data_IF_234339927944
#
_entry.id   IF_234339927944
#
_cell.length_a   1.000
_cell.length_b   1.000
_cell.length_c   1.000
_cell.angle_alpha   90.00
_cell.angle_beta   90.00
_cell.angle_gamma   90.00
#
_symmetry.space_group_name_H-M   'P 1'
#
loop_
_entity.id
_entity.type
_entity.pdbx_description
1 polymer ?
#
# COMPACT_ATOMS: atom_id res chain seq x y z
N UNK A 1 5.90 15.12 -20.01
CA UNK A 1 6.13 15.48 -18.60
C UNK A 1 7.52 16.61 -18.62
N UNK A 2 7.09 17.91 -18.14
CA UNK A 2 7.05 19.04 -18.19
C UNK A 2 8.52 19.30 -18.03
N UNK A 3 9.26 19.31 -18.92
CA UNK A 3 11.77 19.29 -18.58
C UNK A 3 11.68 20.93 -17.71
N UNK A 4 11.04 22.04 -17.90
CA UNK A 4 11.18 22.56 -16.71
C UNK A 4 10.87 22.32 -15.69
N UNK A 5 10.33 21.29 -15.19
CA UNK A 5 9.64 20.88 -13.82
C UNK A 5 10.97 19.87 -13.25
N UNK A 6 11.51 19.17 -14.09
CA UNK A 6 12.70 18.49 -13.51
C UNK A 6 14.09 19.24 -13.87
N UNK A 7 13.92 19.75 -14.67
CA UNK A 7 15.53 20.52 -14.19
C UNK A 7 15.56 21.63 -12.56
N UNK A 8 14.53 21.85 -12.17
CA UNK A 8 13.88 22.95 -10.68
C UNK A 8 14.42 21.86 -9.92
N UNK A 9 14.09 20.26 -10.04
CA UNK A 9 14.37 19.53 -9.10
C UNK A 9 15.57 18.50 -8.85
N UNK A 10 16.16 19.02 -10.11
CA UNK A 10 17.65 18.41 -9.69
C UNK A 10 18.85 19.73 -9.67
N UNK A 11 18.07 20.96 -9.46
CA UNK A 11 19.07 21.82 -9.18
C UNK A 11 18.88 22.08 -7.91
N UNK A 12 17.35 22.04 -7.21
CA UNK A 12 17.55 22.16 -5.91
C UNK A 12 17.95 20.96 -5.03
N UNK A 13 18.18 19.25 -5.70
CA UNK A 13 18.78 18.05 -5.23
C UNK A 13 20.43 18.33 -4.64
N UNK A 14 20.97 19.12 -6.12
CA UNK A 14 22.41 19.53 -5.85
C UNK A 14 22.68 20.65 -4.92
N UNK A 15 21.89 21.80 -4.79
CA UNK A 15 21.72 22.73 -3.77
C UNK A 15 21.69 21.45 -2.62
N UNK A 16 21.06 20.94 -1.95
CA UNK A 16 20.94 20.37 -0.69
C UNK A 16 22.37 19.26 -0.41
N UNK A 17 22.27 18.87 -1.55
CA UNK A 17 23.16 17.42 -1.56
C UNK A 17 24.56 18.00 -1.87
N UNK A 18 25.31 19.34 -2.02
CA UNK A 18 26.35 19.43 -2.47
C UNK A 18 27.14 18.45 -3.83
N UNK A 19 28.62 19.13 -3.96
CA UNK A 19 29.30 18.31 -4.81
C UNK A 19 29.19 16.75 -4.60
N UNK A 20 28.92 16.07 -4.01
CA UNK A 20 28.59 14.92 -3.66
C UNK A 20 27.25 13.94 -4.60
N UNK A 21 26.45 15.16 -4.95
CA UNK A 21 25.36 14.83 -4.99
C UNK A 21 25.01 15.06 -6.93
N UNK A 22 26.04 16.08 -7.10
CA UNK A 22 26.41 16.75 -7.94
C UNK A 22 27.46 15.46 -8.88
N UNK A 23 28.47 15.07 -8.53
CA UNK A 23 29.29 13.45 -9.09
C UNK A 23 28.13 12.89 -8.79
N UNK A 24 27.70 12.29 -8.19
CA UNK A 24 26.41 11.06 -8.71
C UNK A 24 25.89 11.60 -9.40
N UNK A 25 24.97 12.45 -10.17
CA UNK A 25 24.22 13.11 -11.31
C UNK A 25 24.99 12.64 -12.13
N UNK A 26 25.94 13.50 -12.39
CA UNK A 26 27.47 13.48 -13.79
C UNK A 26 27.39 11.84 -14.20
N UNK A 27 28.43 10.84 -12.85
CA UNK A 27 28.48 9.57 -13.27
C UNK A 27 27.09 8.89 -13.93
N UNK A 28 25.61 8.89 -13.81
CA UNK A 28 24.76 8.33 -13.86
C UNK A 28 24.51 8.66 -14.88
N UNK A 29 24.63 10.02 -15.65
CA UNK A 29 24.58 10.33 -16.93
C UNK A 29 25.86 10.15 -17.89
N UNK A 30 26.96 9.93 -17.75
CA UNK A 30 27.85 9.52 -18.44
C UNK A 30 27.55 8.11 -18.61
N UNK A 31 27.29 7.08 -17.35
CA UNK A 31 26.68 6.08 -17.60
C UNK A 31 25.61 5.61 -18.92
N UNK A 32 24.45 6.77 -18.78
CA UNK A 32 23.34 6.60 -19.83
C UNK A 32 24.06 6.72 -21.22
N UNK A 33 25.41 7.92 -21.47
CA UNK A 33 24.99 7.71 -22.48
C UNK A 33 26.32 6.98 -23.34
N UNK A 34 27.15 6.60 -21.82
CA UNK A 34 27.78 4.95 -22.37
C UNK A 34 27.61 4.11 -23.06
N UNK A 35 26.48 3.62 -22.36
CA UNK A 35 25.04 2.60 -22.90
C UNK A 35 24.58 2.67 -23.51
N UNK A 36 24.21 3.62 -23.87
CA UNK A 36 23.17 4.79 -25.53
C UNK A 36 23.95 3.86 -26.83
N UNK A 37 25.27 3.65 -26.58
CA UNK A 37 25.90 3.27 -27.93
C UNK A 37 25.51 1.83 -27.97
N UNK A 38 24.95 1.00 -27.25
CA UNK A 38 24.13 -0.67 -27.33
C UNK A 38 22.89 -0.12 -27.34
N UNK A 39 22.24 0.41 -26.46
CA UNK A 39 21.06 0.67 -26.06
C UNK A 39 19.92 1.11 -27.29
N UNK A 40 20.53 2.18 -28.14
CA UNK A 40 19.72 2.87 -28.95
C UNK A 40 19.56 2.43 -30.16
N UNK A 41 20.91 1.08 -30.98
CA UNK A 41 19.94 0.13 -31.72
C UNK A 41 19.60 -0.97 -31.52
N UNK A 42 19.39 -1.41 -29.67
CA UNK A 42 18.83 -2.44 -29.93
C UNK A 42 16.94 -2.16 -29.71
N UNK A 43 16.86 -0.49 -29.50
CA UNK A 43 15.92 -0.09 -29.12
C UNK A 43 14.97 -0.11 -30.61
N UNK A 44 16.01 0.52 -31.94
CA UNK A 44 15.46 0.52 -32.85
C UNK A 44 15.11 -0.88 -33.78
N UNK A 45 15.79 -1.63 -33.21
CA UNK A 45 15.10 -3.19 -33.81
C UNK A 45 14.53 -3.78 -33.37
N UNK A 46 13.97 -3.38 -32.11
CA UNK A 46 12.89 -3.55 -31.05
C UNK A 46 11.40 -3.04 -31.90
N UNK A 47 11.76 -2.09 -31.95
CA UNK A 47 10.74 -1.55 -33.20
C UNK A 47 10.39 -1.90 -34.82
N UNK A 48 11.68 -2.09 -35.05
CA UNK A 48 11.79 -3.16 -36.44
C UNK A 48 10.54 -3.39 -36.78
N UNK A 49 10.89 -5.06 -35.08
CA UNK A 49 10.31 -6.38 -35.46
C UNK A 49 8.94 -6.04 -34.41
N UNK A 50 8.65 -4.99 -33.98
CA UNK A 50 7.26 -4.98 -33.56
C UNK A 50 5.89 -5.22 -34.21
N UNK A 51 5.67 -5.43 -35.62
CA UNK A 51 4.95 -6.43 -36.23
C UNK A 51 4.42 -8.06 -35.85
N UNK A 52 6.00 -8.55 -35.46
CA UNK A 52 6.21 -9.88 -35.28
C UNK A 52 5.95 -10.27 -33.33
N UNK A 53 6.83 -9.75 -32.64
CA UNK A 53 7.11 -9.84 -31.76
C UNK A 53 7.02 -8.47 -30.70
N UNK A 54 6.38 -7.73 -29.68
CA UNK A 54 6.08 -6.33 -29.44
C UNK A 54 7.28 -6.62 -27.87
N UNK A 55 8.26 -6.37 -27.89
CA UNK A 55 9.49 -5.83 -26.52
C UNK A 55 8.97 -4.72 -25.79
N UNK A 56 8.29 -4.39 -24.76
CA UNK A 56 8.49 -3.75 -23.50
C UNK A 56 9.72 -3.89 -23.02
N UNK A 57 9.82 -2.40 -22.11
CA UNK A 57 10.96 -1.88 -20.96
C UNK A 57 10.10 -1.67 -20.48
N UNK A 58 10.30 -1.50 -19.13
CA UNK A 58 9.30 -1.35 -17.77
C UNK A 58 10.37 -1.30 -16.73
N UNK A 59 10.12 -0.35 -15.43
CA UNK A 59 10.63 -0.53 -13.77
C UNK A 59 10.10 -0.86 -12.89
N UNK A 60 10.08 -1.64 -12.07
CA UNK A 60 9.16 -2.14 -10.66
C UNK A 60 9.67 -0.65 -9.72
N UNK A 61 8.56 -0.27 -9.19
CA UNK A 61 9.56 0.60 -8.23
C UNK A 61 9.66 -0.42 -6.69
N UNK A 62 11.04 -0.50 -6.19
CA UNK A 62 11.42 -1.06 -5.20
C UNK A 62 11.56 -0.38 -3.61
N UNK A 63 11.49 1.25 -3.65
CA UNK A 63 12.06 1.93 -2.38
C UNK A 63 11.35 1.88 -0.97
N UNK A 64 9.92 1.47 -1.97
CA UNK A 64 8.51 1.95 -0.59
C UNK A 64 8.08 0.52 -0.91
N UNK A 65 7.59 -0.40 0.25
CA UNK A 65 7.23 -1.88 -0.02
C UNK A 65 5.66 -1.14 -0.26
N UNK A 66 5.02 -0.87 -0.19
CA UNK A 66 3.49 -0.62 -0.91
C UNK A 66 3.61 -0.69 -2.16
N UNK A 67 4.38 0.17 -2.25
CA UNK A 67 4.31 0.72 -4.21
C UNK A 67 5.26 -0.81 -4.52
N UNK A 68 5.91 -1.44 -4.20
CA UNK A 68 6.99 -2.20 -4.80
C UNK A 68 6.18 -3.70 -4.65
N UNK A 69 5.26 -3.82 -3.82
CA UNK A 69 4.65 -5.24 -3.72
C UNK A 69 3.05 -5.25 -4.50
N UNK A 70 2.41 -3.79 -4.71
CA UNK A 70 1.20 -3.37 -5.36
C UNK A 70 1.44 -3.39 -6.62
N UNK A 71 2.63 -2.88 -7.00
CA UNK A 71 2.82 -2.84 -8.55
C UNK A 71 3.54 -4.14 -9.32
N UNK A 72 4.38 -4.56 -8.46
CA UNK A 72 4.61 -5.97 -9.08
C UNK A 72 3.16 -7.16 -8.50
N UNK A 73 2.73 -6.83 -8.31
CA UNK A 73 1.01 -8.30 -7.68
C UNK A 73 0.26 -7.73 -9.10
N UNK A 74 -0.10 -6.50 -9.62
CA UNK A 74 -0.57 -5.46 -10.65
C UNK A 74 0.24 -6.45 -11.69
N UNK A 75 1.35 -6.17 -12.17
CA UNK A 75 1.91 -6.33 -13.27
C UNK A 75 1.78 -8.39 -13.51
N UNK A 76 2.10 -8.73 -12.59
CA UNK A 76 2.21 -9.98 -12.48
C UNK A 76 0.94 -11.19 -12.57
N UNK A 77 -0.46 -9.99 -12.41
CA UNK A 77 -1.27 -10.56 -12.41
C UNK A 77 -2.07 -10.06 -14.43
N UNK A 78 -1.43 -9.11 -14.87
CA UNK A 78 -1.63 -8.73 -16.08
C UNK A 78 -0.58 -9.68 -17.07
N UNK A 79 -0.15 -10.10 -16.47
CA UNK A 79 1.65 -11.05 -16.96
C UNK A 79 1.18 -12.25 -16.80
N UNK A 80 0.02 -12.48 -16.41
CA UNK A 80 -0.49 -13.72 -16.51
C UNK A 80 -1.87 -13.89 -17.90
N UNK A 81 -2.17 -12.80 -18.03
CA UNK A 81 -3.26 -12.74 -19.04
C UNK A 81 -2.61 -12.43 -19.80
N UNK A 82 -1.39 -12.67 -20.17
CA UNK A 82 -0.58 -12.06 -22.03
C UNK A 82 -1.39 -12.87 -22.83
N UNK A 83 -1.80 -12.56 -23.84
CA UNK A 83 -1.17 -12.37 -25.60
C UNK A 83 -0.04 -13.46 -26.21
N UNK A 84 0.03 -14.11 -26.87
CA UNK A 84 0.95 -14.36 -27.48
C UNK A 84 1.71 -13.30 -28.05
N UNK A 85 3.12 -12.94 -27.99
CA UNK A 85 3.94 -12.46 -29.21
C UNK A 85 4.65 -11.10 -28.33
N UNK A 86 4.37 -11.04 -27.09
CA UNK A 86 4.67 -9.68 -26.01
C UNK A 86 5.76 -10.49 -25.05
N UNK A 87 7.02 -9.77 -25.50
CA UNK A 87 8.02 -9.45 -24.42
C UNK A 87 8.32 -8.62 -23.43
N UNK A 88 8.04 -8.93 -22.07
CA UNK A 88 8.54 -7.83 -21.27
C UNK A 88 9.79 -8.20 -20.31
N UNK A 89 10.16 -6.92 -20.02
CA UNK A 89 11.67 -6.93 -19.57
C UNK A 89 11.64 -5.93 -18.61
N UNK A 90 12.37 -5.93 -17.37
CA UNK A 90 12.28 -4.97 -16.39
C UNK A 90 13.88 -4.97 -15.70
N UNK A 91 13.51 -3.85 -14.89
CA UNK A 91 14.26 -3.66 -14.02
C UNK A 91 14.11 -3.09 -12.86
N UNK A 92 14.53 -3.28 -11.91
CA UNK A 92 14.80 -2.95 -10.72
C UNK A 92 15.62 -1.83 -10.11
N UNK A 93 15.25 -0.93 -8.97
CA UNK A 93 16.18 0.23 -8.68
C UNK A 93 17.19 -0.33 -7.84
N UNK A 94 18.13 1.01 -7.35
CA UNK A 94 19.18 -0.71 -6.45
C UNK A 94 19.02 -0.65 -5.25
N UNK A 95 17.87 0.19 -4.97
CA UNK A 95 17.25 0.59 -3.41
C UNK A 95 16.44 -0.15 -3.39
N UNK A 96 16.50 -1.08 -2.17
CA UNK A 96 15.11 -2.18 -2.03
C UNK A 96 14.79 -2.15 -0.65
N UNK A 97 12.96 -1.93 -0.78
CA UNK A 97 12.47 -1.92 0.71
C UNK A 97 12.33 -3.26 1.82
N UNK A 98 12.52 -4.66 0.78
CA UNK A 98 12.78 -5.89 1.55
C UNK A 98 13.12 -6.36 0.26
N UNK A 99 14.29 -7.13 0.75
CA UNK A 99 15.43 -8.24 0.03
C UNK A 99 14.31 -9.71 -0.53
N UNK A 100 13.52 -9.85 0.46
CA UNK A 100 12.62 -11.02 -0.12
C UNK A 100 12.01 -11.19 -1.15
N UNK A 101 11.22 -9.92 -0.75
CA UNK A 101 9.70 -9.75 -1.97
C UNK A 101 10.70 -9.33 -3.47
N UNK A 102 12.24 -8.96 -3.25
CA UNK A 102 13.13 -8.36 -4.26
C UNK A 102 13.49 -9.91 -4.92
N UNK A 103 13.83 -11.17 -4.30
CA UNK A 103 13.87 -12.57 -4.45
C UNK A 103 12.28 -12.83 -5.27
N UNK A 104 11.36 -12.69 -4.66
CA UNK A 104 9.85 -13.55 -5.81
C UNK A 104 10.05 -12.50 -6.85
N UNK A 105 10.06 -11.35 -6.95
CA UNK A 105 9.74 -10.83 -8.06
C UNK A 105 10.95 -10.95 -9.35
N UNK A 106 12.40 -11.11 -9.10
CA UNK A 106 13.05 -11.46 -9.80
C UNK A 106 13.13 -13.26 -10.07
N UNK A 107 11.74 -13.44 -8.99
CA UNK A 107 11.75 -15.40 -9.36
C UNK A 107 11.09 -15.79 -10.76
N UNK A 108 9.85 -14.24 -11.04
CA UNK A 108 8.67 -14.33 -11.31
C UNK A 108 8.49 -13.09 -12.31
N UNK A 109 9.76 -12.55 -12.79
CA UNK A 109 9.88 -11.12 -13.74
C UNK A 109 11.16 -11.66 -14.61
N UNK A 110 11.63 -11.33 -15.93
CA UNK A 110 12.76 -10.73 -16.48
C UNK A 110 13.66 -9.50 -16.03
N UNK A 111 13.83 -9.42 -15.02
CA UNK A 111 14.86 -8.57 -14.26
C UNK A 111 16.02 -8.61 -14.80
N UNK A 112 16.23 -7.54 -15.48
CA UNK A 112 17.98 -7.38 -15.80
C UNK A 112 18.30 -5.85 -15.27
N UNK A 113 19.64 -5.78 -15.18
CA UNK A 113 19.95 -4.31 -15.40
C UNK A 113 20.22 -3.33 -16.30
N UNK A 114 20.60 -4.44 -17.22
CA UNK A 114 20.63 -3.51 -18.26
C UNK A 114 19.45 -2.98 -18.85
N UNK A 115 18.47 -3.84 -18.81
CA UNK A 115 17.00 -2.83 -19.33
C UNK A 115 16.80 -1.38 -18.73
N UNK A 116 17.35 -0.86 -17.67
CA UNK A 116 17.43 0.35 -17.16
C UNK A 116 17.66 1.35 -17.98
N UNK A 117 18.92 0.90 -19.51
CA UNK A 117 19.32 1.77 -20.41
C UNK A 117 18.44 1.93 -21.77
N UNK A 118 17.68 0.48 -21.57
CA UNK A 118 17.00 0.44 -22.75
C UNK A 118 15.59 0.83 -22.36
N UNK A 119 15.39 1.36 -21.15
CA UNK A 119 13.56 1.88 -21.07
C UNK A 119 14.64 3.44 -21.09
N UNK A 120 15.34 3.61 -20.33
CA UNK A 120 15.71 5.22 -20.50
C UNK A 120 15.77 5.68 -21.64
N UNK A 121 16.53 5.03 -22.94
CA UNK A 121 16.76 5.70 -24.25
C UNK A 121 15.00 5.50 -24.94
N UNK A 122 14.32 4.48 -24.22
CA UNK A 122 12.87 4.06 -25.26
C UNK A 122 12.16 5.56 -25.07
N UNK A 123 12.38 6.01 -23.16
CA UNK A 123 11.68 6.96 -23.46
C UNK A 123 12.30 8.61 -23.58
N UNK A 124 13.37 8.56 -24.24
CA UNK A 124 14.22 9.31 -24.61
C UNK A 124 14.42 9.66 -26.54
N UNK A 125 13.74 8.46 -27.20
CA UNK A 125 13.68 8.69 -28.33
C UNK A 125 12.36 8.89 -28.84
N UNK A 126 11.58 9.57 -29.84
CA UNK A 126 10.36 9.17 -30.47
C UNK A 126 9.77 8.26 -30.56
N UNK A 127 8.31 7.88 -30.51
CA UNK A 127 7.72 6.64 -30.81
C UNK A 127 7.61 5.35 -29.98
N UNK A 128 8.23 5.71 -28.91
CA UNK A 128 8.90 4.65 -27.63
C UNK A 128 7.54 3.93 -26.79
N UNK A 129 6.26 4.74 -27.52
CA UNK A 129 4.96 4.34 -26.38
C UNK A 129 4.58 2.79 -26.47
N UNK A 130 4.62 2.62 -27.70
CA UNK A 130 4.18 1.02 -27.32
C UNK A 130 5.37 0.30 -26.65
N UNK A 131 6.46 0.16 -26.86
CA UNK A 131 7.54 -0.77 -26.18
C UNK A 131 7.56 0.27 -24.77
N UNK A 132 7.00 0.90 -24.54
CA UNK A 132 7.24 1.28 -22.77
C UNK A 132 5.99 0.52 -21.97
N UNK A 133 6.45 -0.14 -20.52
CA UNK A 133 5.80 -0.66 -19.55
C UNK A 133 5.57 -0.18 -18.47
N UNK A 134 4.35 0.78 -17.80
CA UNK A 134 4.83 1.77 -17.14
C UNK A 134 4.78 0.96 -15.43
N UNK A 135 5.74 1.36 -14.56
CA UNK A 135 5.40 0.29 -13.33
C UNK A 135 4.16 0.50 -12.57
N UNK A 136 3.21 1.77 -12.64
CA UNK A 136 2.18 1.83 -12.33
C UNK A 136 1.32 3.27 -13.55
N UNK A 137 0.55 3.04 -13.73
CA UNK A 137 -0.51 4.45 -14.28
C UNK A 137 -1.18 4.76 -13.61
N UNK A 138 -1.25 4.49 -12.18
CA UNK A 138 -2.69 5.01 -11.18
C UNK A 138 -1.72 4.78 -9.96
N UNK A 139 -0.77 5.40 -9.70
CA UNK A 139 -0.09 5.81 -8.38
C UNK A 139 -0.18 4.47 -7.33
N UNK A 140 -0.01 3.43 -7.78
CA UNK A 140 -0.32 1.87 -6.88
C UNK A 140 -1.57 1.97 -6.31
N UNK A 141 -2.62 2.05 -7.37
CA UNK A 141 -3.88 1.66 -7.13
C UNK A 141 -4.99 0.50 -7.77
N UNK A 142 -5.24 -0.12 -7.73
CA UNK A 142 -5.73 -1.04 -8.71
C UNK A 142 -7.43 -0.54 -9.30
N UNK A 143 -7.16 0.09 -9.88
CA UNK A 143 -8.20 0.62 -10.35
C UNK A 143 -9.39 -0.21 -11.31
N UNK A 144 -8.55 -0.70 -12.19
CA UNK A 144 -9.09 -2.17 -12.82
C UNK A 144 -9.18 -3.49 -12.66
N UNK A 145 -9.30 -3.17 -11.30
CA UNK A 145 -9.69 -4.75 -10.22
C UNK A 145 -8.88 -6.20 -11.11
N UNK A 146 -7.63 -5.64 -11.02
CA UNK A 146 -6.98 -6.74 -12.26
C UNK A 146 -6.49 -7.76 -11.25
N UNK A 147 -6.21 -7.72 -10.11
CA UNK A 147 -5.84 -8.39 -8.73
C UNK A 147 -6.97 -9.20 -8.43
N UNK A 148 -7.90 -8.46 -8.62
CA UNK A 148 -9.50 -9.00 -8.49
C UNK A 148 -9.34 -10.24 -9.54
N UNK A 149 -9.93 -9.99 -10.77
CA UNK A 149 -10.45 -10.29 -11.87
C UNK A 149 -9.49 -11.87 -11.90
N UNK A 150 -7.88 -11.33 -11.87
CA UNK A 150 -7.08 -12.62 -12.22
C UNK A 150 -6.88 -13.88 -11.22
N UNK A 151 -7.43 -13.18 -10.07
CA UNK A 151 -6.85 -14.15 -8.68
C UNK A 151 -5.69 -14.69 -8.62
N UNK A 152 -4.88 -13.92 -9.66
CA UNK A 152 -2.96 -14.45 -9.64
C UNK A 152 -2.42 -13.79 -8.08
N UNK A 153 -1.19 -15.13 -7.71
CA UNK A 153 -0.18 -14.53 -6.53
C UNK A 153 1.10 -14.95 -6.92
N UNK A 154 2.05 -14.65 -6.47
CA UNK A 154 3.86 -14.89 -6.76
C UNK A 154 3.62 -15.95 -5.70
N UNK A 155 4.16 -16.84 -5.91
CA UNK A 155 4.32 -18.26 -4.62
C UNK A 155 5.57 -18.34 -4.24
N UNK A 156 5.34 -18.33 -2.89
CA UNK A 156 6.26 -18.87 -2.17
C UNK A 156 6.92 -20.02 -2.13
N UNK A 157 8.41 -20.40 -1.90
CA UNK A 157 8.90 -21.98 -2.06
C UNK A 157 8.43 -22.22 -0.73
N UNK A 158 8.72 -24.33 -0.66
CA UNK A 158 8.31 -24.67 0.13
C UNK A 158 9.38 -24.79 1.34
N UNK A 159 10.64 -24.41 1.49
CA UNK A 159 11.48 -24.13 2.43
C UNK A 159 11.15 -22.66 2.67
N UNK A 160 10.54 -21.43 2.19
CA UNK A 160 10.21 -19.92 2.97
C UNK A 160 8.99 -20.77 3.51
N UNK A 161 8.08 -21.19 3.34
CA UNK A 161 6.60 -21.86 3.76
C UNK A 161 7.04 -22.22 5.34
N UNK A 162 7.93 -23.65 5.27
CA UNK A 162 8.22 -24.20 6.81
C UNK A 162 9.47 -22.81 7.43
N UNK A 163 10.22 -22.13 6.51
CA UNK A 163 11.01 -21.69 7.80
C UNK A 163 10.12 -20.30 8.53
N UNK A 164 9.27 -19.51 7.79
CA UNK A 164 8.10 -18.88 8.31
C UNK A 164 7.12 -19.95 9.41
N UNK A 165 6.62 -20.67 9.48
CA UNK A 165 5.98 -21.65 9.64
C UNK A 165 6.74 -22.46 11.03
N UNK A 166 7.57 -22.60 10.96
CA UNK A 166 8.48 -22.56 12.10
C UNK A 166 8.51 -22.01 13.19
N UNK A 167 9.10 -20.67 12.25
CA UNK A 167 8.80 -19.24 13.28
C UNK A 167 8.02 -19.16 13.97
N UNK A 168 6.45 -19.17 13.41
CA UNK A 168 5.71 -19.11 13.96
C UNK A 168 4.90 -20.62 15.07
N UNK A 169 5.19 -22.34 14.92
CA UNK A 169 5.38 -22.42 15.97
C UNK A 169 6.49 -22.52 17.10
N UNK A 170 7.38 -21.61 16.88
CA UNK A 170 8.20 -21.46 18.04
C UNK A 170 7.47 -20.46 18.92
N UNK A 171 6.53 -19.87 18.43
CA UNK A 171 5.46 -18.92 19.34
C UNK A 171 4.36 -19.39 19.91
N UNK A 172 4.30 -20.83 19.67
CA UNK A 172 3.19 -21.30 20.14
C UNK A 172 1.81 -21.64 19.38
N UNK A 173 2.23 -20.87 17.75
CA UNK A 173 0.89 -21.20 16.93
C UNK A 173 1.11 -22.56 16.28
N UNK A 174 -0.36 -23.24 16.36
CA UNK A 174 -0.06 -24.56 15.45
C UNK A 174 -0.69 -24.61 14.38
N UNK A 175 -0.60 -25.52 13.00
CA UNK A 175 -0.77 -25.57 11.86
C UNK A 175 -2.23 -25.27 11.48
N UNK A 176 -2.61 -24.51 11.48
CA UNK A 176 -3.84 -24.51 10.68
C UNK A 176 -4.81 -23.34 11.23
N UNK A 177 -3.94 -22.76 12.37
CA UNK A 177 -4.74 -21.78 13.59
C UNK A 177 -4.66 -20.33 13.00
N UNK A 178 -6.19 -19.73 12.79
CA UNK A 178 -5.37 -18.48 12.66
C UNK A 178 -5.15 -17.58 12.92
N UNK A 179 -4.38 -16.56 12.21
CA UNK A 179 -3.80 -15.60 13.05
C UNK A 179 -3.79 -14.29 12.30
N UNK A 180 -4.11 -13.17 13.00
CA UNK A 180 -3.70 -11.76 12.75
C UNK A 180 -2.99 -10.92 12.55
N UNK A 181 -2.53 -10.17 11.35
CA UNK A 181 -1.50 -9.12 11.37
C UNK A 181 -1.94 -7.67 11.97
N UNK A 182 -1.70 -7.39 13.00
CA UNK A 182 -1.80 -5.91 12.84
C UNK A 182 -0.97 -4.69 13.10
N UNK A 183 -0.74 -3.59 12.16
CA UNK A 183 -0.02 -2.65 11.89
C UNK A 183 -0.87 -1.62 12.31
N UNK A 184 -0.60 -1.14 13.44
CA UNK A 184 -0.57 0.06 13.53
C UNK A 184 0.30 1.10 13.41
N UNK A 185 0.42 2.49 12.36
CA UNK A 185 1.47 2.93 12.37
C UNK A 185 1.42 4.27 13.45
N UNK A 186 3.50 4.14 13.35
CA UNK A 186 3.40 5.53 13.97
C UNK A 186 4.66 6.33 12.93
N UNK A 187 5.18 7.17 14.12
CA UNK A 187 6.44 8.11 13.25
C UNK A 187 7.77 7.23 12.86
N UNK A 188 7.82 6.30 13.96
CA UNK A 188 9.58 5.53 14.33
C UNK A 188 10.14 5.42 13.04
N UNK A 189 9.16 4.76 12.00
CA UNK A 189 9.68 4.03 10.91
C UNK A 189 10.73 5.16 10.00
N UNK A 190 9.97 6.25 10.09
CA UNK A 190 10.04 7.16 9.35
C UNK A 190 11.33 7.91 9.49
N UNK A 191 11.30 8.35 10.93
CA UNK A 191 12.15 9.36 11.85
C UNK A 191 13.40 8.70 12.02
N UNK A 192 13.56 7.06 12.29
CA UNK A 192 14.64 6.48 12.23
C UNK A 192 15.37 5.66 11.62
N UNK A 193 14.53 5.24 10.58
CA UNK A 193 15.00 4.56 9.34
C UNK A 193 15.99 4.85 8.51
N UNK A 194 17.32 4.34 8.53
CA UNK A 194 18.51 5.65 7.69
C UNK A 194 18.33 6.02 6.33
N UNK A 195 17.36 4.74 5.34
CA UNK A 195 17.74 4.85 4.19
C UNK A 195 16.24 6.22 4.14
N UNK A 196 15.51 6.86 4.98
CA UNK A 196 14.33 7.55 4.88
C UNK A 196 14.52 8.75 5.75
N UNK A 197 15.40 8.64 7.01
CA UNK A 197 15.29 9.97 7.92
C UNK A 197 15.94 11.02 7.32
N UNK A 198 17.48 10.49 7.13
CA UNK A 198 18.47 11.38 6.52
C UNK A 198 18.01 12.08 5.12
N UNK A 199 16.79 11.99 4.34
CA UNK A 199 16.37 12.87 3.16
C UNK A 199 15.18 13.56 3.61
N UNK A 200 14.51 13.60 4.38
CA UNK A 200 12.87 14.02 4.74
C UNK A 200 12.19 14.18 5.50
N UNK A 201 11.64 15.34 5.96
CA UNK A 201 10.74 15.39 7.69
C UNK A 201 10.11 15.13 7.19
N UNK A 202 9.12 13.67 7.90
CA UNK A 202 7.82 13.07 7.26
C UNK A 202 6.65 13.75 8.33
N UNK A 203 6.63 14.42 8.67
CA UNK A 203 5.44 14.67 10.07
C UNK A 203 4.58 15.75 9.40
N UNK A 204 4.57 15.81 7.82
CA UNK A 204 3.15 16.30 7.43
C UNK A 204 2.73 14.93 6.83
N UNK A 205 2.67 13.75 7.41
CA UNK A 205 1.88 12.41 7.05
C UNK A 205 1.18 12.20 9.03
N UNK A 206 1.39 13.07 10.25
CA UNK A 206 1.41 12.93 10.98
C UNK A 206 -0.20 11.81 12.03
N UNK A 207 -0.86 12.89 10.73
CA UNK A 207 -2.40 12.68 10.85
C UNK A 207 -2.98 11.50 10.37
N UNK A 208 -2.30 10.49 9.83
CA UNK A 208 -2.51 9.06 9.54
C UNK A 208 -2.21 8.22 10.57
N UNK A 209 -1.19 8.66 11.53
CA UNK A 209 -0.41 7.74 12.98
C UNK A 209 -1.64 7.50 13.88
N UNK A 210 -1.44 6.37 15.09
CA UNK A 210 -2.31 6.06 16.15
C UNK A 210 -1.61 5.30 17.26
N UNK A 211 -2.09 5.64 18.34
CA UNK A 211 -1.58 4.89 19.69
C UNK A 211 -1.71 3.70 19.65
N UNK A 212 -1.00 2.60 19.72
CA UNK A 212 -1.09 1.28 19.72
C UNK A 212 -1.54 0.89 21.23
N UNK A 213 -1.98 1.72 21.85
CA UNK A 213 -2.66 1.45 23.53
C UNK A 213 -4.21 1.51 23.18
N UNK A 214 -4.45 2.15 21.93
CA UNK A 214 -5.76 2.06 21.58
C UNK A 214 -6.68 1.22 21.22
N UNK A 215 -5.99 0.10 20.85
CA UNK A 215 -5.91 -1.28 20.56
C UNK A 215 -5.88 -2.28 21.43
N UNK A 216 -5.58 -2.48 22.65
CA UNK A 216 -5.12 -3.31 23.57
C UNK A 216 -6.45 -4.27 24.03
N UNK A 217 -7.74 -3.67 23.62
CA UNK A 217 -9.01 -4.38 23.80
C UNK A 217 -9.21 -5.17 22.68
N UNK A 218 -8.80 -5.00 21.72
CA UNK A 218 -9.04 -5.18 20.37
C UNK A 218 -8.15 -6.60 20.51
N UNK A 219 -7.04 -6.28 20.73
CA UNK A 219 -5.98 -7.52 20.51
C UNK A 219 -5.98 -8.33 21.61
N UNK A 220 -6.68 -8.22 22.91
CA UNK A 220 -7.22 -9.16 23.93
C UNK A 220 -7.92 -9.74 23.76
N UNK A 221 -9.26 -9.61 23.31
CA UNK A 221 -10.08 -9.97 22.53
C UNK A 221 -9.90 -10.77 21.52
N UNK A 222 -9.74 -10.73 20.87
CA UNK A 222 -8.55 -11.61 19.52
C UNK A 222 -8.01 -12.78 20.20
N UNK A 223 -7.26 -12.52 21.62
CA UNK A 223 -6.41 -13.42 21.99
C UNK A 223 -7.33 -14.71 22.67
N UNK A 224 -8.11 -14.28 23.61
CA UNK A 224 -8.96 -14.74 24.35
C UNK A 224 -9.88 -15.56 23.76
N UNK A 225 -10.15 -15.27 22.35
CA UNK A 225 -10.79 -16.12 21.33
C UNK A 225 -10.01 -17.44 20.88
N UNK A 226 -8.46 -17.59 21.36
CA UNK A 226 -7.36 -18.29 20.89
C UNK A 226 -6.64 -17.94 19.33
N UNK A 227 -7.25 -16.89 18.89
CA UNK A 227 -6.95 -16.05 17.73
C UNK A 227 -5.17 -15.47 17.97
N UNK A 228 -4.21 -16.33 17.18
CA UNK A 228 -2.87 -15.47 17.56
C UNK A 228 -2.69 -13.77 16.61
N UNK A 229 -2.84 -13.10 17.39
CA UNK A 229 -2.03 -11.63 16.78
C UNK A 229 -0.50 -11.08 16.98
N UNK A 230 -0.71 -10.95 15.72
CA UNK A 230 0.81 -10.39 15.46
C UNK A 230 1.21 -8.80 15.02
N UNK A 231 1.55 -8.37 16.41
CA UNK A 231 1.95 -6.60 15.87
C UNK A 231 3.19 -6.55 14.94
N UNK A 232 2.93 -6.09 13.79
CA UNK A 232 3.40 -6.18 12.94
C UNK A 232 4.22 -5.04 12.82
N UNK A 233 5.48 -4.42 12.39
CA UNK A 233 5.87 -3.55 12.58
C UNK A 233 7.73 -3.57 11.70
N UNK A 234 8.37 -2.59 11.36
CA UNK A 234 10.13 -3.02 11.38
C UNK A 234 11.02 -2.24 12.50
N UNK A 235 10.72 -0.95 12.72
CA UNK A 235 10.67 -0.17 13.84
C UNK A 235 9.53 0.97 14.17
N UNK A 236 9.41 0.58 15.74
CA UNK A 236 8.15 0.82 16.29
C UNK A 236 8.67 1.85 17.47
N UNK A 237 7.65 2.95 18.08
CA UNK A 237 7.78 4.21 19.01
C UNK A 237 7.95 3.12 20.14
N UNK A 238 6.93 2.43 20.98
CA UNK A 238 7.10 1.39 22.35
C UNK A 238 6.41 -0.04 21.81
N UNK A 239 6.28 -0.44 22.58
CA UNK A 239 6.53 -2.29 22.78
C UNK A 239 5.33 -2.35 23.33
N UNK A 240 3.96 -3.15 22.99
CA UNK A 240 2.71 -3.67 23.43
C UNK A 240 2.87 -4.07 24.93
N UNK A 241 2.17 -3.74 25.70
CA UNK A 241 2.31 -3.74 26.89
C UNK A 241 0.79 -5.03 27.27
N UNK A 242 0.79 -6.02 26.81
CA UNK A 242 0.20 -7.18 26.41
C UNK A 242 0.81 -8.17 27.28
N UNK A 243 0.58 -9.25 28.21
CA UNK A 243 1.10 -10.39 28.16
C UNK A 243 0.18 -11.83 28.08
N UNK A 244 -0.24 -12.28 26.79
CA UNK A 244 -1.28 -13.29 26.36
C UNK A 244 -0.21 -14.06 25.54
N UNK A 245 -0.11 -15.26 25.65
CA UNK A 245 0.37 -16.33 24.94
C UNK A 245 0.21 -16.45 23.42
N UNK A 246 -0.80 -15.82 22.98
CA UNK A 246 -1.77 -15.72 21.62
C UNK A 246 -0.88 -14.05 21.12
N UNK A 247 -0.45 -13.39 21.76
CA UNK A 247 0.05 -12.07 21.38
C UNK A 247 1.26 -11.79 21.03
N UNK A 248 2.08 -11.81 19.82
CA UNK A 248 3.41 -11.13 19.48
C UNK A 248 3.84 -10.46 19.29
N UNK A 249 4.59 -9.54 19.93
CA UNK A 249 4.80 -8.00 19.51
C UNK A 249 6.29 -8.22 18.32
N UNK A 250 5.99 -8.91 17.14
CA UNK A 250 7.18 -9.21 16.53
C UNK A 250 7.93 -7.88 15.94
N UNK A 251 7.47 -6.76 16.29
CA UNK A 251 8.00 -5.40 16.24
C UNK A 251 9.46 -5.15 17.13
N UNK A 252 9.30 -6.07 17.90
CA UNK A 252 10.40 -5.79 19.54
C UNK A 252 10.68 -7.21 19.16
N UNK A 253 10.82 -8.20 18.47
CA UNK A 253 11.76 -9.25 18.53
C UNK A 253 13.02 -8.89 17.16
N UNK A 254 14.28 -9.87 17.78
CA UNK A 254 15.61 -9.68 17.59
C UNK A 254 15.51 -10.61 16.38
N UNK A 255 14.69 -11.53 15.39
CA UNK A 255 14.73 -11.94 15.07
C UNK A 255 14.07 -11.92 13.56
N UNK A 256 13.59 -10.55 13.25
CA UNK A 256 12.94 -10.07 12.60
C UNK A 256 13.23 -10.39 11.32
N UNK A 257 12.81 -11.01 9.82
CA UNK A 257 13.22 -10.88 8.68
C UNK A 257 12.82 -10.83 7.67
N UNK A 258 13.48 -10.34 6.27
CA UNK A 258 12.86 -9.98 5.15
C UNK A 258 11.57 -10.95 4.53
N UNK A 259 11.77 -12.50 4.91
CA UNK A 259 10.48 -13.15 4.58
C UNK A 259 9.36 -12.61 5.54
N UNK A 260 9.48 -12.96 6.84
CA UNK A 260 8.66 -12.90 7.95
C UNK A 260 8.01 -11.44 7.48
N UNK A 261 8.26 -10.38 6.69
CA UNK A 261 7.96 -9.19 6.96
C UNK A 261 7.03 -9.34 5.35
N UNK A 262 6.98 -10.49 4.75
CA UNK A 262 5.75 -10.53 3.50
C UNK A 262 5.27 -11.97 4.11
N UNK A 263 5.69 -13.30 4.13
CA UNK A 263 5.15 -14.13 4.97
C UNK A 263 4.04 -13.85 5.42
N UNK A 264 3.94 -13.34 6.31
CA UNK A 264 2.43 -13.33 7.43
C UNK A 264 1.48 -12.20 6.78
N UNK A 265 1.89 -11.38 6.28
CA UNK A 265 1.05 -10.48 5.57
C UNK A 265 0.50 -11.21 4.14
N UNK A 266 1.35 -12.11 3.69
CA UNK A 266 0.39 -13.05 2.42
C UNK A 266 -0.39 -13.88 2.96
N UNK A 267 -0.37 -14.63 4.40
CA UNK A 267 -1.00 -16.17 4.98
C UNK A 267 -1.82 -15.40 6.23
N UNK A 268 -1.84 -14.43 6.46
CA UNK A 268 -2.79 -14.18 7.89
C UNK A 268 -4.31 -14.78 7.32
N UNK A 269 -5.57 -14.67 8.06
CA UNK A 269 -6.33 -14.62 8.34
C UNK A 269 -7.32 -13.28 8.07
N UNK A 270 -6.86 -12.25 8.83
CA UNK A 270 -6.97 -10.82 8.59
C UNK A 270 -6.29 -9.71 9.03
N UNK A 271 -5.43 -8.98 8.11
CA UNK A 271 -4.73 -7.46 8.35
C UNK A 271 -5.65 -6.40 8.60
N UNK A 272 -5.15 -6.10 10.02
CA UNK A 272 -5.33 -5.10 10.75
C UNK A 272 -4.60 -3.98 10.42
N UNK A 273 -4.82 -2.75 9.91
CA UNK A 273 -4.31 -1.51 9.20
C UNK A 273 -4.47 -0.12 9.66
N UNK A 274 -4.18 0.69 9.66
CA UNK A 274 -4.62 2.44 9.79
C UNK A 274 -3.79 2.40 7.96
N UNK A 275 -3.84 1.82 7.39
CA UNK A 275 -3.05 2.60 5.52
C UNK A 275 -1.28 2.79 5.77
N UNK A 276 -0.62 1.77 5.59
CA UNK A 276 0.71 1.64 5.67
C UNK A 276 1.19 0.99 4.38
N UNK A 277 2.55 0.74 4.06
CA UNK A 277 2.95 0.32 3.01
C UNK A 277 2.73 -1.61 2.90
N UNK A 278 3.28 -2.27 4.34
CA UNK A 278 3.27 -3.51 3.67
C UNK A 278 1.94 -4.11 3.88
N UNK A 279 0.75 -3.69 4.35
CA UNK A 279 -0.62 -4.31 4.44
C UNK A 279 -1.16 -4.38 2.73
N UNK A 280 -0.56 -3.66 1.93
CA UNK A 280 -0.66 -4.31 0.63
C UNK A 280 -0.33 -5.46 0.11
N UNK A 281 0.62 -5.81 1.09
CA UNK A 281 1.29 -8.05 0.71
C UNK A 281 -0.28 -8.09 0.81
N UNK A 282 -1.08 -7.87 2.01
CA UNK A 282 -2.01 -8.74 1.84
C UNK A 282 -3.32 -8.76 0.92
N UNK A 283 -3.22 -7.33 0.48
CA UNK A 283 -4.13 -6.97 -0.64
C UNK A 283 -3.99 -8.32 -2.33
N UNK A 284 -2.69 -8.24 -2.47
CA UNK A 284 -2.11 -8.71 -3.44
C UNK A 284 -2.63 -10.62 -3.52
N UNK A 285 -2.19 -11.08 -2.15
CA UNK A 285 -3.06 -12.60 -1.69
C UNK A 285 -3.72 -12.74 -1.38
N UNK A 286 -4.76 -11.40 -1.84
CA UNK A 286 -6.78 -11.34 -1.56
C UNK A 286 -6.73 -11.60 -0.04
N UNK A 287 -6.17 -11.35 1.18
CA UNK A 287 -6.60 -11.39 2.66
C UNK A 287 -7.39 -10.25 3.05
N UNK A 288 -8.33 -10.55 4.09
CA UNK A 288 -9.01 -10.11 3.81
C UNK A 288 -8.40 -8.48 4.88
N UNK A 289 -9.19 -7.33 4.73
CA UNK A 289 -8.20 -5.96 5.37
C UNK A 289 -9.09 -5.42 6.13
N UNK A 290 -9.16 -5.00 7.41
CA UNK A 290 -9.72 -3.75 7.85
C UNK A 290 -8.88 -2.82 8.26
N UNK A 291 -9.17 -1.62 7.77
CA UNK A 291 -8.49 -0.42 7.70
C UNK A 291 -9.49 1.02 9.04
N UNK A 292 -8.68 0.60 10.16
CA UNK A 292 -9.03 1.82 10.92
C UNK A 292 -8.70 3.23 10.85
N UNK A 293 -9.11 4.23 11.54
CA UNK A 293 -8.65 5.34 11.48
C UNK A 293 -7.58 5.87 9.97
N UNK A 294 -8.42 5.38 8.42
CA UNK A 294 -8.07 5.41 7.63
C UNK A 294 -8.58 6.95 6.81
N UNK A 295 -7.80 8.00 6.35
CA UNK A 295 -8.27 9.17 6.04
C UNK A 295 -7.29 9.42 4.70
N UNK A 296 -8.28 9.99 3.48
CA UNK A 296 -9.31 11.33 3.41
C UNK A 296 -10.40 9.58 3.10
N UNK A 297 -11.56 9.63 3.44
CA UNK A 297 -12.81 8.90 2.93
C UNK A 297 -12.44 9.13 1.41
N UNK A 298 -12.74 9.84 0.61
CA UNK A 298 -11.96 9.67 -0.87
C UNK A 298 -11.07 8.67 -1.27
N UNK A 299 -9.82 8.55 -0.61
CA UNK A 299 -8.73 7.47 -0.90
C UNK A 299 -8.51 6.40 -0.32
N UNK A 300 -9.83 5.77 -0.27
CA UNK A 300 -10.17 4.48 0.57
C UNK A 300 -9.71 3.43 -0.60
N UNK A 301 -8.93 2.35 0.29
CA UNK A 301 -8.83 1.04 -0.71
C UNK A 301 -10.09 0.20 -0.91
N UNK A 302 -10.68 0.77 -2.08
CA UNK A 302 -12.10 -0.05 -2.41
C UNK A 302 -11.93 -1.19 -3.62
N UNK A 303 -10.49 -1.02 -4.25
CA UNK A 303 -10.34 -2.36 -5.01
C UNK A 303 -9.82 -3.33 -4.27
N UNK A 304 -10.19 -3.63 -3.18
CA UNK A 304 -9.45 -4.91 -2.50
C UNK A 304 -10.88 -5.50 -1.52
N UNK A 305 -10.92 -6.72 -0.69
CA UNK A 305 -11.45 -7.52 -0.04
C UNK A 305 -11.45 -6.47 1.66
N UNK A 306 -11.96 -5.50 1.39
CA UNK A 306 -11.42 -4.66 2.60
C UNK A 306 -12.88 -3.93 3.10
N UNK A 307 -12.44 -3.68 4.51
CA UNK A 307 -13.51 -2.62 5.73
C UNK A 307 -12.98 -1.77 6.25
N UNK A 308 -13.06 -0.57 6.03
CA UNK A 308 -12.56 1.00 6.03
C UNK A 308 -13.73 1.44 7.15
N UNK A 309 -12.61 2.09 8.36
CA UNK A 309 -13.59 2.58 9.15
C UNK A 309 -12.73 3.97 9.87
N UNK A 310 -13.52 5.03 8.54
CA UNK A 310 -12.23 6.49 8.61
C UNK A 310 -12.05 7.14 9.79
N UNK A 311 -11.50 8.04 10.36
CA UNK A 311 -11.78 8.96 11.04
C UNK A 311 -12.42 10.02 10.95
N UNK A 312 -12.95 10.05 12.30
CA UNK A 312 -14.27 11.36 12.33
C UNK A 312 -13.16 12.58 11.83
N UNK A 313 -13.95 13.84 10.90
CA UNK A 313 -13.12 14.87 11.19
C UNK A 313 -14.26 15.96 11.10
N UNK A 314 -13.89 16.66 12.34
CA UNK A 314 -14.81 17.59 12.65
C UNK A 314 -14.07 18.87 12.74
N UNK A 315 -15.07 20.50 12.13
CA UNK A 315 -14.87 21.71 12.02
C UNK A 315 -14.35 22.28 13.62
N UNK A 316 -13.07 22.89 13.53
CA UNK A 316 -13.04 23.16 14.94
C UNK A 316 -13.37 24.44 15.71
N UNK A 317 -14.28 25.07 14.80
CA UNK A 317 -15.35 26.18 15.54
C UNK A 317 -16.22 25.68 16.23
N UNK A 318 -17.13 24.32 15.35
CA UNK A 318 -18.61 24.35 16.05
C UNK A 318 -18.67 23.02 16.66
N UNK A 319 -17.42 22.17 16.32
CA UNK A 319 -17.34 20.95 16.99
C UNK A 319 -18.02 19.71 16.31
N UNK A 320 -18.91 20.06 14.94
CA UNK A 320 -20.06 19.44 13.98
C UNK A 320 -19.12 18.43 13.67
N UNK A 321 -19.38 17.33 13.10
CA UNK A 321 -18.87 16.19 12.17
C UNK A 321 -19.02 17.24 10.71
N UNK A 322 -17.95 16.79 9.78
CA UNK A 322 -18.31 17.05 8.28
C UNK A 322 -19.03 16.62 7.54
N UNK A 323 -20.15 16.53 7.00
CA UNK A 323 -20.63 16.22 5.76
C UNK A 323 -20.11 15.28 4.78
N UNK A 324 -20.67 14.37 4.14
CA UNK A 324 -19.76 14.40 3.16
C UNK A 324 -19.40 14.90 1.89
N UNK A 325 -19.95 15.70 1.65
CA UNK A 325 -19.68 16.75 0.64
C UNK A 325 -18.35 17.54 1.43
N UNK A 326 -18.78 18.06 2.29
CA UNK A 326 -17.21 18.86 2.96
C UNK A 326 -16.07 17.58 2.98
N UNK A 327 -16.32 16.63 3.72
CA UNK A 327 -15.21 15.52 3.68
C UNK A 327 -14.58 15.50 2.07
N UNK A 328 -15.09 15.66 0.54
CA UNK A 328 -14.93 15.33 -1.05
C UNK A 328 -14.38 17.11 -1.09
N UNK A 329 -14.99 17.93 -0.57
CA UNK A 329 -14.11 19.68 -0.53
C UNK A 329 -12.98 19.47 -0.13
N UNK A 330 -12.68 18.71 1.11
CA UNK A 330 -11.25 18.86 2.05
C UNK A 330 -10.57 17.82 2.04
N UNK A 331 -10.20 17.34 0.80
CA UNK A 331 -9.51 16.15 0.36
C UNK A 331 -7.89 16.36 0.96
N UNK A 332 -7.33 16.67 2.41
CA UNK A 332 -6.17 17.00 2.46
C UNK A 332 -5.33 15.33 2.57
N UNK A 333 -3.92 15.68 2.50
CA UNK A 333 -2.80 14.60 2.07
C UNK A 333 -1.53 15.16 3.18
N UNK A 334 -2.07 16.38 4.02
CA UNK A 334 -1.16 16.78 5.14
C UNK A 334 -1.75 17.23 6.66
N UNK A 335 -0.87 17.41 6.94
CA UNK A 335 -1.56 17.47 8.73
C UNK A 335 -1.45 18.88 8.86
N UNK A 336 -0.90 19.53 8.32
CA UNK A 336 -1.14 21.30 8.10
C UNK A 336 -2.25 21.75 7.61
N UNK A 337 -2.80 20.80 5.79
CA UNK A 337 -3.71 21.30 5.32
C UNK A 337 -5.24 21.13 6.31
N UNK A 338 -4.92 19.68 7.09
CA UNK A 338 -6.45 20.00 8.15
C UNK A 338 -6.68 20.79 9.17
N UNK A 339 -5.28 21.35 9.56
CA UNK A 339 -5.40 22.48 10.64
C UNK A 339 -5.47 24.12 10.00
N UNK A 340 -5.43 23.86 8.95
CA UNK A 340 -5.50 25.32 8.05
C UNK A 340 -6.93 25.47 7.79
N UNK A 341 -7.51 24.87 7.07
CA UNK A 341 -8.57 24.51 7.05
C UNK A 341 -9.83 24.27 8.39
N UNK A 342 -9.20 24.55 9.46
CA UNK A 342 -10.02 24.20 10.45
C UNK A 342 -10.37 23.50 10.67
N UNK A 343 -9.88 22.04 10.27
CA UNK A 343 -10.30 20.70 10.62
C UNK A 343 -9.76 19.83 11.13
N UNK A 344 -10.48 19.27 12.74
CA UNK A 344 -9.65 18.79 13.71
C UNK A 344 -9.93 17.34 13.33
N UNK A 345 -8.57 16.48 13.29
CA UNK A 345 -8.58 15.20 13.28
C UNK A 345 -8.83 14.03 14.17
N UNK A 346 -10.02 13.30 14.36
CA UNK A 346 -9.92 13.00 15.58
C UNK A 346 -10.14 11.37 15.51
N UNK A 347 -9.26 10.46 16.33
CA UNK A 347 -9.11 9.28 16.36
C UNK A 347 -10.13 8.44 17.05
N UNK A 348 -10.31 7.31 16.66
CA UNK A 348 -11.21 5.97 17.41
C UNK A 348 -11.00 6.30 18.72
N UNK A 349 -11.63 6.13 19.22
CA UNK A 349 -11.79 5.12 20.98
C UNK A 349 -11.66 3.80 20.78
N UNK A 350 -11.30 3.28 21.78
CA UNK A 350 -10.73 1.99 22.14
C UNK A 350 -11.91 0.66 21.71
N UNK A 351 -12.87 1.48 22.42
CA UNK A 351 -13.85 0.84 22.26
C UNK A 351 -14.67 0.96 20.73
N UNK A 352 -14.45 2.10 20.04
CA UNK A 352 -14.60 1.77 18.58
C UNK A 352 -13.95 1.05 17.60
N UNK A 353 -12.60 1.17 18.14
CA UNK A 353 -11.77 -0.10 17.41
C UNK A 353 -12.20 -1.81 17.69
N UNK A 354 -12.00 -1.96 18.99
CA UNK A 354 -12.82 -3.40 19.54
C UNK A 354 -14.10 -3.71 18.82
N UNK A 355 -14.93 -2.63 18.56
CA UNK A 355 -16.16 -2.75 17.42
C UNK A 355 -15.80 -2.96 15.75
N UNK A 356 -15.01 -2.32 15.37
CA UNK A 356 -14.23 -2.81 14.35
C UNK A 356 -14.06 -3.96 13.71
N UNK A 357 -12.92 -4.25 14.79
CA UNK A 357 -12.55 -5.51 14.86
C UNK A 357 -12.80 -6.89 15.24
N UNK A 358 -14.20 -6.69 15.55
CA UNK A 358 -15.02 -7.90 15.92
C UNK A 358 -16.23 -7.77 15.06
N UNK A 359 -16.69 -6.69 13.86
CA UNK A 359 -16.82 -6.63 12.98
C UNK A 359 -16.43 -7.23 11.20
N UNK A 360 -15.13 -7.11 11.84
CA UNK A 360 -13.85 -7.44 10.62
C UNK A 360 -14.07 -9.09 10.59
N UNK A 361 -13.72 -9.39 12.03
CA UNK A 361 -13.60 -10.88 12.15
C UNK A 361 -14.48 -11.66 11.83
N UNK A 362 -15.84 -11.19 12.29
CA UNK A 362 -16.91 -11.93 12.13
C UNK A 362 -17.41 -11.71 11.00
N UNK A 363 -17.02 -10.86 10.05
CA UNK A 363 -16.86 -10.73 8.84
C UNK A 363 -15.94 -12.14 8.16
N UNK A 364 -14.91 -12.59 8.67
CA UNK A 364 -14.08 -13.36 8.49
C UNK A 364 -14.66 -14.69 9.08
N UNK A 365 -15.23 -15.37 9.87
CA UNK A 365 -15.28 -16.29 10.52
C UNK A 365 -17.41 -16.97 9.83
N UNK A 366 -18.04 -15.71 9.01
CA UNK A 366 -19.06 -15.67 9.15
C UNK A 366 -19.79 -15.41 9.78
N UNK A 367 -19.59 -14.83 11.08
CA UNK A 367 -20.82 -14.72 12.29
C UNK A 367 -21.32 -13.65 11.86
N UNK A 368 -20.85 -12.72 10.82
CA UNK A 368 -21.25 -11.33 10.82
C UNK A 368 -22.37 -11.01 9.68
N UNK A 369 -23.30 -9.99 10.27
CA UNK A 369 -24.43 -9.93 9.61
C UNK A 369 -25.03 -8.42 9.67
N UNK A 370 -24.82 -8.01 8.29
CA UNK A 370 -25.61 -6.51 8.33
C UNK A 370 -27.03 -6.75 8.42
N UNK A 371 -27.24 -5.44 8.64
CA UNK A 371 -29.22 -4.99 8.53
C UNK A 371 -29.34 -4.54 7.15
N UNK A 372 -30.75 -4.68 6.81
CA UNK A 372 -30.73 -4.15 5.11
C UNK A 372 -30.37 -2.77 5.32
N UNK A 373 -30.59 -2.23 6.42
CA UNK A 373 -30.85 -0.90 6.47
C UNK A 373 -28.50 -0.20 6.61
N UNK A 374 -28.53 -1.20 6.66
CA UNK A 374 -26.41 -1.46 7.22
C UNK A 374 -26.36 -1.18 5.89
N UNK A 375 -27.06 -2.03 4.76
CA UNK A 375 -26.36 -2.59 3.63
C UNK A 375 -26.70 -1.23 2.77
N UNK A 376 -27.86 -0.69 3.01
CA UNK A 376 -28.13 0.28 1.71
C UNK A 376 -27.37 1.68 1.87
N UNK A 377 -27.06 1.94 3.26
CA UNK A 377 -26.43 2.78 3.57
C UNK A 377 -24.90 3.05 3.04
N UNK A 378 -24.37 1.63 3.21
CA UNK A 378 -23.03 1.44 2.88
C UNK A 378 -22.90 1.37 1.15
N UNK A 379 -23.93 1.04 0.55
CA UNK A 379 -23.93 0.89 -0.91
C UNK A 379 -24.31 2.23 -1.25
N UNK A 380 -24.91 3.21 -0.42
CA UNK A 380 -25.32 4.70 -0.85
C UNK A 380 -23.96 5.13 -0.89
N UNK A 381 -23.21 5.06 0.33
CA UNK A 381 -21.83 5.90 0.26
C UNK A 381 -21.16 5.61 -0.67
N UNK A 382 -20.43 4.49 -0.57
CA UNK A 382 -19.89 3.89 -2.33
C UNK A 382 -20.11 4.56 -3.57
N UNK A 383 -21.28 4.37 -4.06
CA UNK A 383 -21.82 4.93 -5.09
C UNK A 383 -22.15 6.35 -4.95
N UNK A 384 -21.57 7.40 -3.63
CA UNK A 384 -21.98 8.92 -3.66
C UNK A 384 -20.33 9.09 -4.58
N UNK A 385 -19.39 8.01 -3.48
CA UNK A 385 -17.92 8.95 -3.57
C UNK A 385 -17.41 8.12 -5.61
N UNK A 386 -17.67 6.84 -5.39
CA UNK A 386 -17.64 7.21 -7.08
C UNK A 386 -18.62 7.85 -8.00
N UNK A 387 -19.58 8.51 -7.76
CA UNK A 387 -19.53 9.62 -8.88
C UNK A 387 -19.40 11.05 -8.37
N UNK A 388 -18.64 11.05 -7.38
CA UNK A 388 -18.23 12.62 -7.34
C UNK A 388 -17.10 13.01 -8.04
N UNK A 389 -17.27 13.95 -8.39
CA UNK A 389 -16.06 14.47 -9.15
C UNK A 389 -14.50 14.77 -9.27
N UNK A 390 -14.70 14.47 -7.34
CA UNK A 390 -13.43 14.57 -6.78
C UNK A 390 -12.83 13.74 -6.39
N UNK A 391 -13.37 12.06 -6.94
CA UNK A 391 -12.80 11.19 -6.62
C UNK A 391 -12.62 10.14 -7.90
N UNK A 392 -13.27 10.82 -9.13
CA UNK A 392 -13.45 9.59 -10.84
C UNK A 392 -12.07 9.16 -10.99
N UNK A 393 -10.51 9.15 -10.54
CA UNK A 393 -9.22 8.87 -10.51
C UNK A 393 -9.18 7.36 -9.03
N UNK A 394 -10.49 7.15 -8.13
CA UNK A 394 -10.09 6.26 -7.18
C UNK A 394 -11.42 5.33 -7.23
N UNK A 395 -12.18 5.22 -7.70
CA UNK A 395 -13.79 4.17 -7.63
C UNK A 395 -14.07 3.75 -9.06
N UNK A 396 -13.05 3.94 -9.97
CA UNK A 396 -13.51 2.96 -10.82
C UNK A 396 -13.99 1.47 -10.90
N UNK A 397 -13.20 0.92 -10.22
CA UNK A 397 -13.37 -0.91 -9.89
C UNK A 397 -13.99 -0.28 -8.25
N UNK A 398 -14.79 -0.93 -7.73
CA UNK A 398 -15.31 -1.54 -6.13
C UNK A 398 -15.17 -2.89 -6.25
N UNK A 399 -14.49 -3.48 -5.47
CA UNK A 399 -14.42 -5.02 -4.74
C UNK A 399 -15.67 -4.97 -4.38
N UNK A 400 -16.05 -6.19 -4.70
CA UNK A 400 -17.48 -6.79 -4.09
C UNK A 400 -17.77 -6.88 -2.63
N UNK A 401 -16.60 -6.87 -1.86
CA UNK A 401 -17.09 -7.70 -0.53
C UNK A 401 -15.80 -6.00 0.15
N UNK A 402 -15.61 -4.98 -0.90
CA UNK A 402 -15.15 -3.34 0.19
C UNK A 402 -16.41 -2.85 0.12
N UNK A 403 -15.97 -2.65 1.73
CA UNK A 403 -17.03 -1.73 2.37
C UNK A 403 -16.47 -0.78 3.20
N UNK A 404 -17.64 0.34 3.70
CA UNK A 404 -17.11 1.30 4.73
C UNK A 404 -18.48 0.93 5.51
N UNK A 405 -17.57 0.58 7.21
CA UNK A 405 -17.83 0.27 8.31
C UNK A 405 -19.32 1.02 8.61
N UNK A 406 -20.43 0.43 9.11
CA UNK A 406 -21.74 1.18 8.85
C UNK A 406 -21.94 1.90 10.54
N UNK A 407 -20.77 1.44 10.89
CA UNK A 407 -20.68 2.03 11.96
C UNK A 407 -20.10 3.99 12.34
N UNK A 408 -18.97 3.79 11.42
CA UNK A 408 -19.05 5.44 10.73
C UNK A 408 -20.25 6.07 10.33
N UNK A 409 -21.15 5.59 9.72
CA UNK A 409 -22.54 5.90 9.45
C UNK A 409 -23.23 6.60 10.62
N UNK A 410 -23.31 5.35 11.08
CA UNK A 410 -24.26 5.71 12.32
C UNK A 410 -23.62 7.00 13.70
N UNK A 411 -21.85 6.99 14.09
CA UNK A 411 -21.17 8.33 14.81
C UNK A 411 -21.51 9.62 13.89
N UNK A 412 -21.65 9.46 12.46
CA UNK A 412 -22.05 10.92 12.05
C UNK A 412 -23.55 10.75 10.96
N UNK A 413 -24.08 11.23 11.87
CA UNK A 413 -25.57 11.18 11.32
C UNK A 413 -25.99 12.47 10.12
N UNK A 414 -25.19 13.22 10.64
CA UNK A 414 -25.26 14.51 9.29
C UNK A 414 -24.21 14.29 8.03
N UNK A 415 -23.84 12.88 8.15
CA UNK A 415 -22.74 12.82 6.49
C UNK A 415 -23.61 12.41 5.51
N UNK A 416 -24.93 12.38 5.54
CA UNK A 416 -25.83 12.56 4.12
C UNK A 416 -26.35 13.80 3.76
N UNK A 417 -26.10 14.75 4.91
CA UNK A 417 -27.10 16.41 4.68
C UNK A 417 -26.32 16.72 3.42
N UNK A 418 -26.86 17.25 2.97
CA UNK A 418 -26.54 18.27 2.24
C UNK A 418 -25.99 18.22 0.46
N UNK A 419 -26.06 16.99 0.40
CA UNK A 419 -25.58 16.14 -1.05
C UNK A 419 -26.01 16.81 -1.97
N UNK A 420 -25.17 17.47 -2.90
CA UNK A 420 -25.57 18.36 -4.20
C UNK A 420 -25.52 17.27 -5.24
#
# INVERSE_FOLDING_TARGET
MNSFFIYKNHVEQIKNGGLSVFFRKISTLLRRILFGTWAIPCILIARLIRPIILIRFGTIRSDRIGHFTLEAGMQFAKNIAKTDGVIELYWLPKQTSNKHWKKMVRRNFSVHWWVEYLDYWNSALPGGGDNYRPSTNTNARDMQGVLYKSKASMKFLSHEEEEAKKWLRSHGWKDGDPFVCLLVRDSAYLSKDPKHSNTHNYSYHNYRDTDIFDYIDAIEWLADKEIMVIRMGRIMNNPISINHKKVIDYAFCDNQSDLLDVWLFANCSLCISNGSGPDMISNIYNRPLLFINYIPIAAIVAWSNSITYPKNLAWKNSGEYLTLDEHLENIHVTSQAYKDSGINVVNMTSDKILFAVKEAWGNVDGTWSYSEHDLKNMCKLLELLKKSSSTHNYFDFIHPKAKISPAFIKDNPNLFNRIR
#
